data_IF_490402269961
#
_entry.id   IF_490402269961
#
_cell.length_a   1.000
_cell.length_b   1.000
_cell.length_c   1.000
_cell.angle_alpha   90.00
_cell.angle_beta   90.00
_cell.angle_gamma   90.00
#
_symmetry.space_group_name_H-M   'P 1'
#
loop_
_entity.id
_entity.type
_entity.pdbx_description
1 polymer ?
#
# COMPACT_ATOMS: atom_id res chain seq x y z
N UNK A 1 -11.00 -23.69 16.81
CA UNK A 1 -11.05 -23.67 15.21
C UNK A 1 -12.29 -24.60 14.94
N UNK A 2 -12.89 -24.09 13.70
CA UNK A 2 -14.35 -24.75 13.51
C UNK A 2 -14.12 -25.93 12.24
N UNK A 3 -14.68 -26.72 12.43
CA UNK A 3 -14.61 -28.28 11.56
C UNK A 3 -15.69 -28.26 10.43
N UNK A 4 -15.22 -28.31 9.24
CA UNK A 4 -16.23 -27.79 8.33
C UNK A 4 -16.14 -29.06 7.12
N UNK A 5 -16.83 -29.90 6.91
CA UNK A 5 -16.83 -31.11 5.19
C UNK A 5 -17.66 -31.55 4.64
N UNK A 6 -17.26 -31.81 3.48
CA UNK A 6 -17.97 -31.96 2.64
C UNK A 6 -18.15 -33.16 2.50
N UNK A 7 -19.25 -33.63 2.01
CA UNK A 7 -19.51 -35.39 1.75
C UNK A 7 -20.03 -35.27 0.08
N UNK A 8 -18.94 -36.13 -0.68
CA UNK A 8 -19.15 -35.66 -2.31
C UNK A 8 -20.14 -36.93 -2.24
N UNK A 9 -20.62 -37.06 -3.78
CA UNK A 9 -21.62 -37.72 -4.20
C UNK A 9 -20.84 -39.31 -4.65
N UNK A 10 -19.70 -39.58 -4.78
CA UNK A 10 -18.22 -40.40 -4.90
C UNK A 10 -18.43 -41.33 -3.59
N UNK A 11 -18.60 -40.27 -2.25
CA UNK A 11 -18.12 -41.51 -1.26
C UNK A 11 -17.35 -40.71 -0.34
N UNK A 12 -16.67 -39.62 -0.96
CA UNK A 12 -15.68 -39.28 -0.47
C UNK A 12 -15.94 -38.24 0.86
N UNK A 13 -15.62 -38.20 1.67
CA UNK A 13 -15.82 -37.00 2.77
C UNK A 13 -14.15 -36.40 2.78
N UNK A 14 -14.57 -35.02 2.48
CA UNK A 14 -13.28 -33.91 2.76
C UNK A 14 -13.26 -33.11 3.01
N UNK A 15 -12.04 -32.50 3.59
CA UNK A 15 -12.49 -30.53 4.40
C UNK A 15 -13.01 -29.65 3.16
N UNK A 16 -13.84 -28.70 4.18
CA UNK A 16 -14.12 -27.66 2.76
C UNK A 16 -12.68 -26.68 2.63
N UNK A 17 -13.29 -26.33 1.27
CA UNK A 17 -12.21 -25.16 0.59
C UNK A 17 -12.28 -23.84 1.30
N UNK A 18 -11.28 -23.03 1.14
CA UNK A 18 -11.16 -21.36 1.90
C UNK A 18 -12.82 -21.32 1.51
N UNK A 19 -13.36 -21.11 0.31
CA UNK A 19 -14.11 -20.62 -0.30
C UNK A 19 -15.29 -21.65 0.34
N UNK A 20 -15.83 -22.56 0.77
CA UNK A 20 -16.77 -23.10 1.03
C UNK A 20 -16.76 -22.97 2.55
N UNK A 21 -15.84 -22.48 3.38
CA UNK A 21 -15.86 -22.86 4.49
C UNK A 21 -16.34 -21.15 5.20
N UNK A 22 -15.88 -20.03 3.99
CA UNK A 22 -16.62 -18.92 4.36
C UNK A 22 -17.97 -18.79 3.88
N UNK A 23 -18.46 -19.16 2.93
CA UNK A 23 -19.52 -19.12 2.51
C UNK A 23 -20.43 -19.88 3.84
N UNK A 24 -20.03 -20.67 4.09
CA UNK A 24 -21.15 -21.58 4.92
C UNK A 24 -20.91 -20.77 6.59
N UNK A 25 -19.75 -20.14 6.80
CA UNK A 25 -19.76 -19.38 7.92
C UNK A 25 -20.53 -18.37 8.16
N UNK A 26 -20.65 -17.43 6.93
CA UNK A 26 -21.28 -16.28 6.66
C UNK A 26 -22.61 -16.52 6.79
N UNK A 27 -23.13 -17.55 6.36
CA UNK A 27 -24.95 -18.17 6.45
C UNK A 27 -25.23 -19.15 7.78
N UNK A 28 -24.08 -19.06 8.85
CA UNK A 28 -24.43 -19.54 9.79
C UNK A 28 -24.33 -18.68 11.11
N UNK A 29 -22.92 -18.14 10.66
CA UNK A 29 -22.74 -16.58 11.45
C UNK A 29 -22.60 -15.36 11.28
N UNK A 30 -23.35 -14.61 10.29
CA UNK A 30 -23.69 -13.61 9.49
C UNK A 30 -22.77 -12.12 10.37
N UNK A 31 -21.92 -11.93 9.46
CA UNK A 31 -21.42 -10.85 9.93
C UNK A 31 -21.76 -9.29 8.93
N UNK A 32 -21.60 -8.56 9.66
CA UNK A 32 -22.01 -6.76 9.03
C UNK A 32 -21.71 -6.58 7.58
N UNK A 33 -21.98 -6.32 6.56
CA UNK A 33 -21.07 -6.02 5.35
C UNK A 33 -20.43 -7.25 4.97
N UNK A 34 -20.65 -8.53 5.16
CA UNK A 34 -20.12 -9.46 4.25
C UNK A 34 -20.98 -9.92 4.04
N UNK A 35 -21.59 -10.21 2.23
CA UNK A 35 -22.61 -10.91 1.70
C UNK A 35 -21.72 -12.63 1.44
N UNK A 36 -22.84 -13.65 1.45
CA UNK A 36 -22.49 -14.62 0.94
C UNK A 36 -21.65 -15.58 -0.55
N UNK A 37 -22.44 -14.31 -1.57
CA UNK A 37 -21.62 -14.21 -2.62
C UNK A 37 -21.15 -12.76 -3.26
N UNK A 38 -20.22 -12.74 -3.48
CA UNK A 38 -19.13 -11.44 -3.53
C UNK A 38 -19.86 -10.50 -4.27
N UNK A 39 -19.96 -9.13 -3.78
CA UNK A 39 -20.47 -8.14 -4.96
C UNK A 39 -19.53 -8.30 -5.83
N UNK A 40 -20.21 -7.93 -7.27
CA UNK A 40 -19.32 -7.84 -8.71
C UNK A 40 -18.42 -6.97 -8.70
N UNK A 41 -18.30 -5.59 -8.12
CA UNK A 41 -17.89 -4.78 -7.69
C UNK A 41 -15.98 -5.26 -7.49
N UNK A 42 -16.09 -6.65 -7.01
CA UNK A 42 -14.72 -6.30 -6.56
C UNK A 42 -13.89 -7.65 -8.21
N UNK A 43 -15.31 -6.93 -8.87
CA UNK A 43 -14.41 -7.80 -10.45
C UNK A 43 -13.37 -6.67 -11.32
N UNK A 44 -11.93 -7.14 -12.20
CA UNK A 44 -11.42 -6.19 -12.32
C UNK A 44 -12.11 -5.09 -13.02
N UNK A 45 -13.26 -5.50 -14.39
CA UNK A 45 -13.90 -4.65 -15.24
C UNK A 45 -14.24 -3.54 -14.04
N UNK A 46 -15.23 -3.48 -13.48
CA UNK A 46 -15.85 -2.85 -12.46
C UNK A 46 -14.74 -1.92 -11.17
N UNK A 47 -13.50 -2.29 -10.74
CA UNK A 47 -12.54 -1.74 -9.93
C UNK A 47 -12.33 -0.26 -10.66
N UNK A 48 -12.17 -0.64 -12.15
CA UNK A 48 -11.46 0.45 -12.83
C UNK A 48 -12.44 2.07 -12.87
N UNK A 49 -13.61 1.33 -12.70
CA UNK A 49 -14.77 2.66 -12.80
C UNK A 49 -15.23 3.00 -11.10
N UNK A 50 -14.77 2.59 -10.58
CA UNK A 50 -14.73 3.04 -8.94
C UNK A 50 -12.59 4.04 -9.24
N UNK A 51 -12.38 3.75 -9.46
CA UNK A 51 -10.86 4.48 -9.42
C UNK A 51 -10.93 5.67 -10.36
N UNK A 52 -11.56 5.42 -11.52
CA UNK A 52 -12.24 7.03 -11.83
C UNK A 52 -12.78 8.20 -10.84
N UNK A 53 -13.80 7.79 -9.86
CA UNK A 53 -14.23 8.43 -9.06
C UNK A 53 -13.94 9.13 -7.94
N UNK A 54 -12.18 8.47 -8.06
CA UNK A 54 -11.61 8.75 -6.53
C UNK A 54 -11.97 8.43 -5.32
N UNK A 55 -12.22 7.25 -5.16
CA UNK A 55 -13.65 6.20 -4.37
C UNK A 55 -12.27 4.64 -3.93
N UNK A 56 -11.24 4.93 -3.37
CA UNK A 56 -10.20 4.19 -3.76
C UNK A 56 -10.43 3.68 -1.85
N UNK A 57 -10.49 4.41 -1.51
CA UNK A 57 -11.08 4.21 0.62
C UNK A 57 -12.28 3.37 0.41
N UNK A 58 -12.98 3.81 -0.13
CA UNK A 58 -14.52 3.09 -0.37
C UNK A 58 -14.37 1.13 -0.44
N UNK A 59 -13.49 1.20 -1.44
CA UNK A 59 -13.18 -0.02 -1.99
C UNK A 59 -12.80 -0.93 -1.17
N UNK A 60 -11.50 -0.32 -0.32
CA UNK A 60 -10.53 -1.00 0.41
C UNK A 60 -11.59 -1.46 1.75
N UNK A 61 -12.27 -0.06 1.70
CA UNK A 61 -13.38 -0.73 3.67
C UNK A 61 -14.98 -1.73 2.64
N UNK A 62 -15.30 -2.08 2.06
CA UNK A 62 -15.49 -3.00 1.47
C UNK A 62 -14.85 -4.14 1.30
N UNK A 63 -13.77 -4.10 1.42
CA UNK A 63 -12.91 -5.10 0.82
C UNK A 63 -12.77 -5.97 2.59
N UNK A 64 -12.44 -5.22 3.09
CA UNK A 64 -12.46 -5.67 4.89
C UNK A 64 -13.27 -6.19 5.10
N UNK A 65 -14.35 -5.59 4.88
CA UNK A 65 -16.14 -6.49 5.23
C UNK A 65 -15.85 -7.80 4.60
N UNK A 66 -15.47 -7.90 3.18
CA UNK A 66 -16.25 -8.68 3.04
C UNK A 66 -15.18 -10.13 2.67
N UNK A 67 -14.06 -10.25 2.71
CA UNK A 67 -12.78 -11.06 2.54
C UNK A 67 -12.13 -10.59 3.70
N UNK A 68 -11.31 -12.47 4.11
CA UNK A 68 -10.68 -11.98 4.97
C UNK A 68 -9.06 -11.82 4.61
N UNK A 69 -8.07 -11.74 5.76
CA UNK A 69 -6.96 -10.76 4.73
C UNK A 69 -6.05 -11.71 4.54
N UNK A 70 -6.00 -12.93 4.63
CA UNK A 70 -5.58 -14.30 3.89
C UNK A 70 -5.84 -13.99 2.33
N UNK A 71 -7.33 -13.76 1.89
CA UNK A 71 -7.71 -14.57 0.40
C UNK A 71 -6.97 -13.79 -0.19
N UNK A 72 -6.98 -14.19 -1.48
CA UNK A 72 -6.74 -14.17 -2.53
C UNK A 72 -6.88 -12.99 -3.11
N UNK A 73 -8.37 -12.67 -2.89
CA UNK A 73 -9.48 -11.82 -3.55
C UNK A 73 -9.21 -10.25 -2.58
N UNK A 74 -9.00 -10.54 -1.36
CA UNK A 74 -8.54 -9.34 -0.29
C UNK A 74 -7.02 -8.92 -1.29
N UNK A 75 -5.56 -9.81 -0.85
CA UNK A 75 -4.55 -9.42 -1.83
C UNK A 75 -4.85 -8.80 -2.80
N UNK A 76 -4.99 -9.66 -3.88
CA UNK A 76 -5.94 -8.37 -5.07
C UNK A 76 -6.61 -7.31 -5.10
N UNK A 77 -7.39 -6.90 -4.81
CA UNK A 77 -7.94 -5.86 -4.53
C UNK A 77 -7.22 -4.81 -4.29
N UNK A 78 -6.45 -5.33 -2.89
CA UNK A 78 -5.39 -4.10 -1.80
C UNK A 78 -4.32 -3.36 -3.16
N UNK A 79 -4.11 -4.93 -3.79
CA UNK A 79 -2.55 -4.69 -4.64
C UNK A 79 -2.71 -3.66 -5.57
N UNK A 80 -4.04 -3.79 -6.37
CA UNK A 80 -4.66 -3.27 -8.37
C UNK A 80 -5.44 -1.57 -7.19
N UNK A 81 -5.37 -1.46 -6.11
CA UNK A 81 -6.22 0.03 -5.59
C UNK A 81 -4.40 0.58 -5.50
N UNK A 82 -3.74 -0.21 -4.74
CA UNK A 82 -2.38 0.60 -4.54
C UNK A 82 -1.60 0.88 -6.00
N UNK A 83 -1.96 -0.18 -6.72
CA UNK A 83 -0.97 0.14 -7.95
C UNK A 83 -1.86 1.45 -8.91
N UNK A 84 -3.18 1.65 -8.58
CA UNK A 84 -3.63 2.91 -9.66
C UNK A 84 -3.41 3.84 -8.88
N UNK A 85 -3.46 3.88 -7.02
CA UNK A 85 -2.92 5.15 -6.89
C UNK A 85 -1.72 5.66 -6.85
N UNK A 86 -0.74 4.83 -6.96
CA UNK A 86 0.89 5.04 -7.39
C UNK A 86 0.88 5.20 -8.95
N UNK A 87 0.51 5.06 -9.79
CA UNK A 87 0.44 5.14 -11.27
C UNK A 87 -0.28 6.85 -11.39
N UNK A 88 -1.22 7.45 -10.55
CA UNK A 88 -1.88 8.38 -10.54
C UNK A 88 -1.46 10.05 -9.62
N UNK A 89 -0.40 8.83 -8.91
CA UNK A 89 -0.25 9.96 -7.81
C UNK A 89 -0.96 10.49 -6.60
N UNK A 90 -2.17 10.00 -6.48
CA UNK A 90 -3.44 10.08 -5.48
C UNK A 90 -3.04 9.43 -3.70
N UNK A 91 -1.75 9.58 -3.66
CA UNK A 91 -1.55 9.46 -2.35
C UNK A 91 -2.53 9.76 -1.20
N UNK A 92 -2.95 10.97 -1.21
CA UNK A 92 -3.51 11.76 -0.49
C UNK A 92 -5.01 11.25 0.34
N UNK A 93 -5.46 10.67 -0.79
CA UNK A 93 -6.64 9.49 -0.82
C UNK A 93 -6.91 8.85 0.31
N UNK A 94 -5.58 7.98 1.28
CA UNK A 94 -5.61 6.83 1.52
C UNK A 94 -4.98 7.85 3.09
N UNK A 95 -3.86 9.16 2.80
CA UNK A 95 -3.18 9.16 4.18
C UNK A 95 -3.60 9.71 5.59
N UNK A 96 -4.50 10.12 5.94
CA UNK A 96 -5.44 9.92 7.32
C UNK A 96 -6.54 8.58 7.10
N UNK A 97 -6.04 7.80 6.41
CA UNK A 97 -6.96 6.58 6.63
C UNK A 97 -6.18 5.27 7.11
N UNK A 98 -7.04 4.43 7.71
CA UNK A 98 -6.42 2.84 8.29
C UNK A 98 -5.45 2.27 7.22
N UNK A 99 -5.67 2.50 6.26
CA UNK A 99 -4.89 1.65 4.94
C UNK A 99 -3.83 2.22 4.76
N UNK A 100 -3.46 3.45 4.51
CA UNK A 100 -2.34 3.99 4.76
C UNK A 100 -0.87 3.55 4.53
N UNK A 101 -0.80 2.66 5.79
CA UNK A 101 0.26 1.70 6.30
C UNK A 101 0.34 0.35 5.68
N UNK A 102 -0.91 0.10 4.73
CA UNK A 102 -0.78 -1.29 4.47
C UNK A 102 -0.40 -0.82 2.69
N UNK A 103 -0.63 0.24 2.04
CA UNK A 103 -0.13 1.04 1.21
C UNK A 103 1.56 1.06 1.22
N UNK A 104 1.68 1.66 2.13
CA UNK A 104 3.38 1.82 2.46
C UNK A 104 4.28 0.98 2.08
N UNK A 105 3.41 -0.13 2.99
CA UNK A 105 4.43 -1.67 3.38
C UNK A 105 4.40 -2.47 1.47
N UNK A 106 3.24 -2.19 0.97
CA UNK A 106 3.54 -2.78 -0.48
C UNK A 106 4.06 -2.05 -1.33
N UNK A 107 3.92 -0.60 -1.23
CA UNK A 107 5.02 -0.24 -2.19
C UNK A 107 7.05 -0.13 -1.71
N UNK A 108 7.05 -0.02 -0.46
CA UNK A 108 8.54 -0.15 -0.34
C UNK A 108 9.14 -1.95 -0.42
N UNK A 109 8.11 -3.11 -0.29
CA UNK A 109 8.50 -4.63 -0.26
C UNK A 109 8.73 -4.55 -2.41
N UNK A 110 7.74 -3.70 -2.96
CA UNK A 110 8.07 -3.89 -3.97
C UNK A 110 8.94 -2.76 -4.66
N UNK A 111 9.91 -2.01 -3.94
CA UNK A 111 10.60 -1.03 -4.23
C UNK A 111 10.37 0.20 -5.06
N UNK A 112 9.09 0.44 -4.69
CA UNK A 112 8.52 1.88 -6.22
C UNK A 112 7.81 2.78 -4.80
N UNK A 113 8.79 3.34 -4.51
CA UNK A 113 8.68 4.20 -3.34
C UNK A 113 8.43 5.19 -4.20
N UNK A 114 9.32 5.82 -5.38
CA UNK A 114 9.64 7.47 -5.61
C UNK A 114 8.73 8.00 -5.56
N UNK A 115 7.44 8.01 -6.17
CA UNK A 115 6.10 8.43 -6.61
C UNK A 115 5.77 9.37 -5.08
N UNK A 116 5.81 8.47 -3.88
CA UNK A 116 5.18 8.57 -2.80
C UNK A 116 6.35 9.86 -2.48
N UNK A 117 7.40 9.22 -2.16
CA UNK A 117 8.91 10.04 -1.87
C UNK A 117 8.18 11.41 -2.09
N UNK A 118 7.94 11.55 -3.51
CA UNK A 118 7.79 12.88 -4.38
C UNK A 118 6.69 13.75 -4.28
N UNK A 119 5.18 13.09 -3.50
CA UNK A 119 4.44 13.06 -2.71
C UNK A 119 4.29 13.75 -1.19
N UNK A 120 5.59 13.07 -0.60
CA UNK A 120 5.69 13.87 0.86
C UNK A 120 6.60 15.02 0.61
N UNK A 121 7.10 14.85 -0.71
CA UNK A 121 8.33 16.36 -0.45
C UNK A 121 7.81 17.16 -0.62
N UNK A 122 6.92 17.26 -2.21
CA UNK A 122 5.74 18.42 -2.40
C UNK A 122 4.61 19.13 -1.15
N UNK A 123 4.85 17.98 -0.32
CA UNK A 123 3.79 18.63 0.48
C UNK A 123 4.26 19.12 2.05
N UNK A 124 5.93 19.00 2.05
CA UNK A 124 6.49 19.58 3.20
C UNK A 124 6.57 18.33 3.95
N UNK A 125 6.55 17.14 3.99
CA UNK A 125 6.34 16.38 5.04
C UNK A 125 7.98 15.44 4.91
N UNK A 126 8.86 16.32 5.39
CA UNK A 126 10.39 15.43 5.40
C UNK A 126 10.28 14.82 6.61
N UNK A 127 9.73 15.02 7.70
CA UNK A 127 9.73 13.84 8.58
C UNK A 127 9.28 12.59 7.80
N UNK A 128 8.62 12.44 7.42
CA UNK A 128 7.67 11.49 6.89
C UNK A 128 8.38 10.80 5.87
N UNK A 129 9.04 11.62 5.02
CA UNK A 129 9.87 11.38 3.88
C UNK A 129 11.43 10.32 4.51
N UNK A 130 11.85 10.83 5.45
CA UNK A 130 12.88 10.31 5.88
C UNK A 130 12.59 9.30 6.90
N UNK A 131 11.66 8.91 7.38
CA UNK A 131 11.08 7.96 7.70
C UNK A 131 10.63 7.04 6.92
N UNK A 132 10.04 7.10 5.50
CA UNK A 132 9.94 6.21 4.72
C UNK A 132 10.88 5.64 4.16
N UNK A 133 12.64 6.56 3.85
CA UNK A 133 13.71 6.27 3.43
C UNK A 133 14.49 5.20 4.42
N UNK A 134 14.22 5.42 6.27
CA UNK A 134 14.59 4.64 7.14
C UNK A 134 13.74 3.28 7.38
N UNK A 135 12.61 3.57 6.71
CA UNK A 135 11.46 1.74 7.08
C UNK A 135 12.38 0.80 5.69
N UNK A 136 12.21 1.68 4.54
CA UNK A 136 13.24 0.68 3.45
C UNK A 136 14.50 -0.08 3.75
N UNK A 137 15.63 0.88 4.47
CA UNK A 137 16.73 0.24 4.87
C UNK A 137 16.41 -0.61 6.06
N UNK A 138 15.47 -0.42 6.69
CA UNK A 138 15.48 -1.65 7.81
C UNK A 138 14.97 -2.87 6.98
N UNK A 139 14.20 -2.13 5.80
CA UNK A 139 13.91 -3.55 4.89
C UNK A 139 15.00 -4.62 3.93
N UNK A 140 15.25 -3.81 3.59
CA UNK A 140 16.53 -3.78 2.69
C UNK A 140 17.87 -3.44 2.91
N UNK A 141 18.78 -4.14 4.09
CA UNK A 141 19.32 -3.51 4.76
C UNK A 141 20.88 -3.83 3.79
N UNK A 142 20.38 -4.81 2.82
CA UNK A 142 21.77 -5.02 1.73
C UNK A 142 21.83 -4.01 0.80
N UNK A 143 20.98 -3.10 0.94
CA UNK A 143 20.93 -2.28 -0.42
C UNK A 143 22.22 -0.90 -0.04
N UNK A 144 22.39 -0.25 -1.28
CA UNK A 144 23.92 0.35 -1.48
C UNK A 144 23.48 1.74 -0.32
N UNK A 145 22.35 2.36 -0.53
CA UNK A 145 21.89 3.27 0.07
C UNK A 145 22.03 2.86 1.58
N UNK A 146 21.53 1.74 2.32
CA UNK A 146 21.58 1.59 3.53
C UNK A 146 22.89 1.49 4.03
N UNK A 147 23.83 1.05 3.28
CA UNK A 147 25.23 0.92 3.93
C UNK A 147 26.19 2.13 4.18
N UNK A 148 25.81 3.10 3.05
CA UNK A 148 26.33 4.35 2.75
C UNK A 148 26.02 5.32 4.10
N UNK A 149 24.64 5.08 4.27
CA UNK A 149 23.45 5.72 5.36
C UNK A 149 24.56 5.23 7.15
N UNK A 150 24.80 3.98 6.90
CA UNK A 150 25.36 3.63 8.13
C UNK A 150 26.70 3.90 8.52
N UNK A 151 27.73 4.05 6.97
CA UNK A 151 29.08 4.59 7.17
C UNK A 151 29.26 5.59 7.32
N UNK A 152 28.56 6.84 6.88
CA UNK A 152 28.75 7.97 7.19
C UNK A 152 27.52 8.65 8.10
N UNK A 153 26.62 7.86 9.08
CA UNK A 153 25.64 7.87 10.27
C UNK A 153 25.05 9.40 9.37
N UNK A 154 24.32 9.32 8.61
CA UNK A 154 23.61 10.52 7.46
C UNK A 154 22.17 10.42 7.95
N UNK A 155 21.66 11.70 8.42
CA UNK A 155 20.38 11.94 9.05
C UNK A 155 19.79 13.22 8.15
N UNK A 156 18.25 12.97 7.99
CA UNK A 156 17.23 14.11 7.55
C UNK A 156 17.79 14.13 6.27
N UNK A 157 17.85 14.94 5.72
CA UNK A 157 17.71 15.12 3.90
C UNK A 157 18.67 14.62 3.07
N UNK A 158 20.00 14.32 4.36
CA UNK A 158 21.26 13.98 3.16
C UNK A 158 20.76 12.67 2.77
N UNK A 159 19.93 11.65 4.25
CA UNK A 159 19.93 10.32 4.08
C UNK A 159 18.60 10.19 2.82
N UNK A 160 17.98 11.21 2.48
CA UNK A 160 16.82 11.04 1.54
C UNK A 160 18.06 11.30 0.10
N UNK A 161 18.81 12.44 0.16
CA UNK A 161 20.09 12.39 -1.06
C UNK A 161 20.90 11.45 -1.97
N UNK A 162 21.15 10.35 -0.34
CA UNK A 162 21.76 9.33 -0.49
C UNK A 162 20.75 7.87 -1.16
N UNK A 163 19.69 7.94 -0.78
CA UNK A 163 18.67 6.59 -1.70
C UNK A 163 18.35 7.07 -2.43
N UNK A 164 18.07 8.56 -2.99
CA UNK A 164 17.95 8.81 -4.44
C UNK A 164 18.53 8.57 -5.64
N UNK A 165 20.19 8.86 -5.09
CA UNK A 165 21.25 8.67 -6.40
C UNK A 165 21.88 7.36 -6.48
N UNK A 166 20.89 5.67 -5.65
CA UNK A 166 21.71 4.64 -5.42
C UNK A 166 20.56 4.06 -5.39
N UNK A 167 19.06 4.11 -5.12
CA UNK A 167 18.05 3.23 -5.09
C UNK A 167 16.92 3.72 -6.01
N UNK A 168 16.98 4.94 -6.16
CA UNK A 168 15.69 6.10 -7.14
C UNK A 168 15.83 5.50 -8.77
N UNK A 169 14.66 5.26 -8.87
CA UNK A 169 14.51 5.97 -10.84
C UNK A 169 14.37 6.55 -11.10
N UNK A 170 13.39 7.67 -10.72
CA UNK A 170 13.30 9.06 -10.58
C UNK A 170 14.28 10.00 -10.57
N UNK A 171 15.77 9.36 -10.43
CA UNK A 171 16.78 10.55 -8.94
C UNK A 171 16.20 12.06 -9.73
N UNK A 172 16.10 12.73 -10.77
CA UNK A 172 16.30 14.19 -11.59
C UNK A 172 14.51 14.83 -10.94
N UNK A 173 13.37 13.96 -10.60
CA UNK A 173 12.26 14.14 -10.44
C UNK A 173 12.36 14.48 -8.74
N UNK A 174 12.73 13.76 -8.18
CA UNK A 174 13.42 14.03 -6.82
C UNK A 174 14.13 14.93 -6.27
N UNK A 175 15.20 14.85 -6.69
CA UNK A 175 16.34 16.84 -6.61
C UNK A 175 15.61 17.58 -7.11
N UNK A 176 14.73 17.45 -7.99
CA UNK A 176 14.03 18.80 -8.34
C UNK A 176 12.94 19.22 -7.44
N UNK A 177 12.41 18.33 -6.92
CA UNK A 177 11.37 19.20 -5.72
C UNK A 177 11.88 18.81 -4.58
N UNK A 178 13.43 17.97 -4.37
CA UNK A 178 14.05 18.91 -3.07
C UNK A 178 14.38 20.32 -3.02
N UNK A 179 15.30 20.20 -4.16
CA UNK A 179 15.40 21.66 -4.61
C UNK A 179 14.58 22.83 -4.07
N UNK A 180 13.33 22.79 -4.82
CA UNK A 180 12.45 23.44 -4.84
C UNK A 180 11.36 23.82 -3.37
N UNK A 181 11.95 22.68 -2.83
CA UNK A 181 11.29 23.05 -1.20
C UNK A 181 12.76 23.53 -0.15
N UNK A 182 13.76 23.30 -0.59
CA UNK A 182 14.98 23.91 0.09
C UNK A 182 15.07 25.63 -0.07
N UNK A 183 14.30 26.15 -1.36
CA UNK A 183 14.74 27.72 -1.98
C UNK A 183 13.07 28.30 -1.04
N UNK A 184 11.97 27.36 -1.30
CA UNK A 184 10.72 27.30 -0.69
C UNK A 184 11.15 27.93 1.13
N UNK A 185 11.77 27.14 1.79
CA UNK A 185 12.49 27.04 3.13
C UNK A 185 13.23 28.24 3.55
N UNK A 186 14.21 28.68 2.20
CA UNK A 186 15.16 30.11 2.18
C UNK A 186 14.31 30.95 2.19
N UNK A 187 13.37 31.09 1.71
CA UNK A 187 12.09 32.54 1.47
C UNK A 187 11.50 32.70 2.82
N UNK A 188 10.87 31.73 2.99
CA UNK A 188 10.15 31.56 4.27
C UNK A 188 10.88 31.93 5.66
N UNK A 189 12.33 31.80 5.40
CA UNK A 189 13.64 32.39 6.71
C UNK A 189 13.58 33.39 6.40
N UNK A 190 13.59 33.96 5.06
CA UNK A 190 14.17 35.25 5.48
C UNK A 190 12.87 36.58 5.06
N UNK A 191 11.53 36.36 5.42
CA UNK A 191 10.46 36.98 5.62
C UNK A 191 9.94 37.03 6.99
#
# INVERSE_FOLDING_TARGET
>A
ERFIVVREPNGVLRKATWEERDRMIQIFFPKEGRRVIPPALFKDEHLGNVFQQDRHEDVLNMCIAQFEPDSADYIRVHHRTYDDIDKHGKYDLLRSTRHFGGMVWYLVNRRRTDGLLIDMINRDLLDDATSLVTLYHMLHPECQSAKEAKEQELKGVDLIKVFVKTESQREGYIQLALQAYEEGMATSTAS
#
